data_IF_917142452970
#
_entry.id   IF_917142452970
#
_cell.length_a   1.000
_cell.length_b   1.000
_cell.length_c   1.000
_cell.angle_alpha   90.00
_cell.angle_beta   90.00
_cell.angle_gamma   90.00
#
_symmetry.space_group_name_H-M   'P 1'
#
loop_
_entity.id
_entity.type
_entity.pdbx_description
1 polymer ?
#
# COMPACT_ATOMS: atom_id res chain seq x y z
N UNK A 1 23.55 -41.57 -13.68
CA UNK A 1 23.36 -40.15 -13.14
C UNK A 1 22.23 -39.87 -11.93
N UNK A 2 22.77 -38.89 -11.31
CA UNK A 2 22.08 -38.99 -10.08
C UNK A 2 21.18 -37.27 -10.52
N UNK A 3 19.68 -37.81 -9.94
CA UNK A 3 19.17 -36.64 -10.45
C UNK A 3 18.57 -35.63 -8.73
N UNK A 4 18.73 -34.61 -8.99
CA UNK A 4 17.91 -33.92 -7.61
C UNK A 4 16.42 -34.42 -7.18
N UNK A 5 15.73 -34.96 -6.52
CA UNK A 5 14.74 -35.37 -6.17
C UNK A 5 13.92 -34.29 -6.21
N UNK A 6 14.37 -32.67 -5.66
CA UNK A 6 13.64 -31.57 -5.26
C UNK A 6 13.48 -30.54 -6.66
N UNK A 7 14.86 -31.30 -7.68
CA UNK A 7 14.30 -29.63 -9.19
C UNK A 7 14.57 -30.69 -10.22
N UNK A 8 15.04 -31.84 -9.97
CA UNK A 8 14.83 -33.23 -11.28
C UNK A 8 16.17 -32.91 -12.26
N UNK A 9 17.00 -31.61 -12.19
CA UNK A 9 18.32 -31.77 -12.43
C UNK A 9 19.12 -32.88 -12.09
N UNK A 10 20.31 -32.83 -13.44
CA UNK A 10 21.50 -33.96 -13.00
C UNK A 10 21.96 -33.43 -11.95
N UNK A 11 23.17 -33.98 -10.95
CA UNK A 11 23.85 -33.89 -10.36
C UNK A 11 24.90 -33.91 -10.80
N UNK A 12 25.98 -32.70 -10.91
CA UNK A 12 27.13 -32.64 -11.67
C UNK A 12 28.59 -32.54 -10.83
N UNK A 13 28.91 -33.81 -10.77
CA UNK A 13 30.60 -33.97 -9.90
C UNK A 13 31.47 -33.12 -9.96
N UNK A 14 31.73 -32.31 -8.97
CA UNK A 14 32.54 -31.15 -8.69
C UNK A 14 32.25 -29.57 -9.13
N UNK A 15 31.03 -29.61 -9.45
CA UNK A 15 30.13 -28.43 -9.84
C UNK A 15 29.03 -28.47 -8.90
N UNK A 16 28.58 -29.43 -8.30
CA UNK A 16 27.99 -29.34 -7.70
C UNK A 16 27.69 -29.94 -6.12
N UNK A 17 27.18 -29.87 -4.76
CA UNK A 17 27.05 -30.09 -3.78
C UNK A 17 26.04 -31.29 -3.30
N UNK A 18 26.36 -32.29 -3.58
CA UNK A 18 25.50 -33.55 -3.25
C UNK A 18 24.81 -33.49 -1.44
N UNK A 19 23.88 -33.32 -1.66
CA UNK A 19 23.30 -33.93 -0.23
C UNK A 19 22.30 -34.95 -0.26
N UNK A 20 22.07 -35.82 0.93
CA UNK A 20 20.89 -37.21 1.02
C UNK A 20 20.29 -37.22 1.71
N UNK A 21 19.21 -37.30 1.74
CA UNK A 21 18.71 -38.34 3.35
C UNK A 21 19.05 -39.30 3.78
N UNK A 22 18.50 -40.06 4.40
CA UNK A 22 19.26 -40.90 5.30
C UNK A 22 18.70 -42.56 4.12
N UNK A 23 17.65 -42.09 3.45
CA UNK A 23 16.99 -43.61 2.92
C UNK A 23 17.97 -43.15 1.50
N UNK A 24 19.17 -42.52 1.18
CA UNK A 24 20.17 -41.80 -0.10
C UNK A 24 19.43 -41.44 -1.03
N UNK A 25 18.20 -40.46 -0.72
CA UNK A 25 18.09 -40.23 -1.63
C UNK A 25 18.10 -38.77 -2.32
N UNK A 26 19.30 -38.37 -3.64
CA UNK A 26 19.77 -37.58 -3.62
C UNK A 26 19.52 -35.82 -4.05
N UNK A 27 19.81 -34.73 -3.31
CA UNK A 27 19.69 -33.56 -3.50
C UNK A 27 20.78 -32.32 -3.68
N UNK A 28 20.70 -31.52 -4.61
CA UNK A 28 21.42 -30.55 -4.24
C UNK A 28 21.37 -29.93 -3.20
N UNK A 29 22.67 -29.41 -2.63
CA UNK A 29 22.57 -28.29 -1.21
C UNK A 29 21.87 -27.14 -1.20
N UNK A 30 21.44 -26.20 -2.47
CA UNK A 30 20.99 -25.08 -2.57
C UNK A 30 19.29 -25.34 -2.82
N UNK A 31 19.22 -26.84 -3.30
CA UNK A 31 18.11 -27.04 -3.31
C UNK A 31 17.37 -27.38 -1.66
N UNK A 32 18.41 -28.45 -1.18
CA UNK A 32 17.97 -28.53 0.08
C UNK A 32 17.99 -27.58 1.15
N UNK A 33 18.76 -26.54 1.05
CA UNK A 33 18.55 -25.17 1.99
C UNK A 33 16.87 -24.45 1.88
N UNK A 34 16.57 -24.34 0.17
CA UNK A 34 15.21 -23.70 0.14
C UNK A 34 14.46 -25.13 0.63
N UNK A 35 14.54 -26.16 0.46
CA UNK A 35 13.41 -26.75 0.71
C UNK A 35 13.04 -26.81 2.82
N UNK A 36 13.89 -27.15 3.06
CA UNK A 36 14.27 -27.17 4.73
C UNK A 36 12.88 -26.09 5.65
N UNK A 37 13.23 -24.73 4.35
CA UNK A 37 12.30 -23.46 4.93
C UNK A 37 11.12 -23.55 4.97
N UNK A 38 10.45 -24.77 4.95
CA UNK A 38 9.06 -25.41 4.48
C UNK A 38 9.09 -27.12 5.34
N UNK A 39 9.95 -27.74 5.55
CA UNK A 39 10.31 -29.30 5.84
C UNK A 39 11.57 -29.87 6.24
N UNK A 40 11.51 -29.96 7.50
CA UNK A 40 13.16 -31.17 7.84
C UNK A 40 13.19 -32.31 7.07
N UNK A 41 12.00 -32.57 6.65
CA UNK A 41 11.86 -34.20 6.19
C UNK A 41 12.27 -34.38 4.42
N UNK A 42 12.11 -35.18 3.67
CA UNK A 42 12.60 -35.69 2.52
C UNK A 42 11.26 -35.86 2.05
N UNK A 43 11.21 -34.81 0.23
CA UNK A 43 9.92 -34.37 -0.25
C UNK A 43 9.86 -36.17 -0.72
N UNK A 44 10.49 -37.03 -0.88
CA UNK A 44 10.37 -38.63 -1.75
C UNK A 44 9.65 -39.38 -0.83
N UNK A 45 10.41 -39.69 0.67
CA UNK A 45 10.14 -40.70 1.62
C UNK A 45 9.64 -39.94 2.64
N UNK A 46 9.37 -38.84 3.07
CA UNK A 46 9.25 -38.25 4.10
C UNK A 46 10.22 -37.95 5.46
N UNK A 47 11.47 -38.91 4.94
CA UNK A 47 12.10 -39.20 6.28
C UNK A 47 12.83 -38.27 7.00
N UNK A 48 13.07 -37.46 8.09
CA UNK A 48 13.65 -36.38 8.37
C UNK A 48 15.08 -36.71 8.10
N UNK A 49 15.82 -35.59 7.49
CA UNK A 49 17.10 -35.09 7.46
C UNK A 49 17.69 -35.58 8.96
N UNK A 50 19.24 -35.68 8.48
CA UNK A 50 20.13 -36.31 9.70
C UNK A 50 20.41 -34.80 10.32
N UNK A 51 21.09 -34.67 11.63
CA UNK A 51 20.99 -33.36 12.78
C UNK A 51 21.72 -32.89 11.69
N UNK A 52 23.37 -32.98 11.70
CA UNK A 52 23.64 -32.59 10.73
C UNK A 52 23.46 -31.44 9.45
N UNK A 53 23.08 -32.09 9.22
CA UNK A 53 22.10 -30.88 8.14
C UNK A 53 20.87 -30.09 7.72
N UNK A 54 20.10 -30.40 9.27
CA UNK A 54 19.28 -29.95 10.05
C UNK A 54 20.17 -28.92 10.73
N UNK A 55 21.34 -28.78 11.27
CA UNK A 55 21.91 -27.86 12.12
C UNK A 55 22.38 -26.47 10.87
N UNK A 56 22.96 -26.98 9.63
CA UNK A 56 23.39 -26.28 8.56
C UNK A 56 22.23 -25.70 7.83
N UNK A 57 21.36 -26.10 8.10
CA UNK A 57 20.00 -25.33 7.41
C UNK A 57 19.57 -24.53 8.65
N UNK A 58 20.01 -24.67 9.86
CA UNK A 58 19.38 -23.38 10.60
C UNK A 58 19.96 -22.36 10.70
N UNK A 59 21.47 -22.43 10.20
CA UNK A 59 21.53 -20.74 10.03
C UNK A 59 21.39 -19.96 8.81
N UNK A 60 20.75 -20.94 7.41
CA UNK A 60 20.43 -20.52 6.72
C UNK A 60 18.59 -19.62 6.39
N UNK A 61 17.91 -20.76 7.71
CA UNK A 61 16.75 -20.20 7.95
C UNK A 61 16.66 -19.06 8.52
N UNK A 62 17.29 -18.99 9.75
CA UNK A 62 17.79 -17.35 10.34
C UNK A 62 17.89 -15.99 9.39
N UNK A 63 19.10 -16.23 8.56
CA UNK A 63 19.32 -15.65 7.89
C UNK A 63 18.38 -15.40 6.44
N UNK A 64 17.66 -16.16 5.77
CA UNK A 64 16.09 -15.56 5.10
C UNK A 64 15.05 -15.16 6.02
N UNK A 65 14.62 -15.70 7.54
CA UNK A 65 13.84 -15.01 8.23
C UNK A 65 14.09 -13.54 8.34
N UNK A 66 15.31 -12.63 8.64
CA UNK A 66 16.32 -11.73 8.93
C UNK A 66 15.89 -11.03 8.01
N UNK A 67 16.40 -11.30 6.45
CA UNK A 67 16.11 -10.68 5.15
C UNK A 67 14.62 -10.83 4.98
N UNK A 68 13.77 -11.36 5.78
CA UNK A 68 12.48 -11.25 5.57
C UNK A 68 11.50 -9.73 6.01
N UNK A 69 12.27 -9.79 7.41
CA UNK A 69 12.00 -9.03 8.36
C UNK A 69 12.50 -7.32 8.02
N UNK A 70 13.34 -7.80 7.30
CA UNK A 70 14.03 -6.46 6.51
C UNK A 70 13.62 -5.43 5.93
N UNK A 71 13.71 -6.73 5.03
CA UNK A 71 12.16 -6.28 3.44
C UNK A 71 10.98 -6.02 4.20
N UNK A 72 10.49 -6.43 4.75
CA UNK A 72 9.15 -6.19 5.67
C UNK A 72 8.90 -4.64 6.33
N UNK A 73 10.23 -4.39 7.23
CA UNK A 73 10.38 -3.21 7.63
C UNK A 73 10.60 -1.73 6.81
N UNK A 74 11.30 -2.36 5.54
CA UNK A 74 11.46 -1.32 4.57
C UNK A 74 10.43 -1.04 3.95
N UNK A 75 9.39 -1.80 3.55
CA UNK A 75 7.96 -1.76 3.27
C UNK A 75 7.50 -0.69 3.50
N UNK A 76 7.70 -0.76 4.72
CA UNK A 76 6.37 -0.09 6.19
C UNK A 76 7.25 1.09 6.34
N UNK A 77 8.93 0.99 6.00
CA UNK A 77 9.49 3.09 6.27
C UNK A 77 8.96 3.73 4.83
N UNK A 78 8.75 2.82 3.74
CA UNK A 78 8.45 3.69 2.35
C UNK A 78 6.69 3.81 2.85
N UNK A 79 6.01 3.54 3.10
CA UNK A 79 4.37 4.11 3.27
C UNK A 79 4.33 5.31 4.23
N UNK A 80 5.08 4.71 5.56
CA UNK A 80 5.37 6.11 6.61
C UNK A 80 5.92 7.16 6.09
N UNK A 81 6.99 6.88 5.16
CA UNK A 81 7.23 8.38 4.64
C UNK A 81 6.71 9.09 3.15
N UNK A 82 5.71 7.93 2.51
CA UNK A 82 5.02 8.55 1.71
C UNK A 82 3.64 9.48 2.47
N UNK A 83 3.21 8.56 3.03
CA UNK A 83 2.12 9.16 4.45
C UNK A 83 2.87 10.82 4.71
N UNK A 84 3.85 10.82 5.36
CA UNK A 84 4.92 11.99 6.07
C UNK A 84 4.93 12.77 4.87
N UNK A 85 5.34 12.52 3.27
CA UNK A 85 5.02 14.04 2.14
C UNK A 85 4.00 13.91 2.37
N UNK A 86 2.88 13.42 1.69
CA UNK A 86 1.67 14.02 1.48
C UNK A 86 0.59 14.75 2.68
N UNK A 87 0.93 14.69 4.64
CA UNK A 87 0.84 15.26 5.01
C UNK A 87 1.36 16.62 5.04
N UNK A 88 2.64 16.19 5.01
CA UNK A 88 3.67 17.88 4.70
C UNK A 88 3.10 18.70 3.40
N UNK A 89 2.66 17.85 2.45
CA UNK A 89 1.55 18.84 1.35
C UNK A 89 0.31 19.51 1.92
N UNK A 90 -0.57 18.43 2.65
CA UNK A 90 -1.77 19.02 3.30
C UNK A 90 -1.39 20.03 4.01
N UNK A 91 -0.57 19.85 4.72
CA UNK A 91 -0.21 21.65 5.91
C UNK A 91 0.22 22.73 4.96
N UNK A 92 0.73 22.50 3.69
CA UNK A 92 1.26 23.68 2.78
C UNK A 92 0.05 24.07 2.20
N UNK A 93 -1.08 23.41 1.75
CA UNK A 93 -2.09 23.83 1.07
C UNK A 93 -3.03 24.16 2.70
N UNK A 94 -2.78 24.25 3.15
CA UNK A 94 -4.17 24.62 4.95
C UNK A 94 -3.24 25.93 4.90
N UNK A 95 -2.10 26.20 5.22
CA UNK A 95 -1.29 27.53 5.21
C UNK A 95 -1.42 27.98 3.83
N UNK A 96 -1.93 27.76 3.15
CA UNK A 96 -2.36 28.88 1.71
C UNK A 96 -3.88 29.72 2.01
N UNK A 97 -4.60 28.21 2.32
CA UNK A 97 -6.13 28.71 2.55
C UNK A 97 -6.37 29.62 3.87
N UNK A 98 -5.43 29.84 4.98
CA UNK A 98 -5.19 30.85 5.76
C UNK A 98 -4.79 31.81 5.58
N UNK A 99 -3.91 32.14 4.58
CA UNK A 99 -3.53 33.57 3.42
C UNK A 99 -4.21 33.52 2.75
N UNK A 100 -5.50 32.94 2.43
CA UNK A 100 -6.38 32.98 1.22
C UNK A 100 -5.92 33.60 0.04
N UNK A 101 -4.36 32.55 0.28
CA UNK A 101 -3.95 32.37 -1.37
C UNK A 101 -4.52 31.26 -2.05
N UNK A 102 -5.60 31.87 -2.71
CA UNK A 102 -6.82 30.28 -3.01
C UNK A 102 -5.87 29.85 -4.57
N UNK A 103 -4.88 30.99 -5.20
CA UNK A 103 -4.62 30.44 -6.86
C UNK A 103 -3.33 29.70 -6.51
N UNK A 104 -2.18 30.13 -5.42
CA UNK A 104 -1.28 28.94 -5.33
C UNK A 104 -1.38 27.94 -4.72
N UNK A 105 -2.69 27.86 -3.79
CA UNK A 105 -3.43 25.86 -3.39
C UNK A 105 -3.38 25.31 -4.28
N UNK A 106 -4.48 25.81 -5.32
CA UNK A 106 -4.91 25.47 -6.53
C UNK A 106 -4.08 24.74 -7.61
N UNK A 107 -3.20 25.97 -7.92
CA UNK A 107 -1.82 25.46 -8.63
C UNK A 107 -1.22 24.35 -8.08
N UNK A 108 -0.95 24.27 -6.65
CA UNK A 108 -0.39 22.98 -5.76
C UNK A 108 -1.36 21.67 -6.29
N UNK A 109 -2.53 21.89 -6.09
CA UNK A 109 -3.30 20.79 -6.11
C UNK A 109 -3.56 19.87 -7.59
N UNK A 110 -3.11 21.25 -8.02
CA UNK A 110 -3.32 20.76 -9.75
C UNK A 110 -1.97 20.46 -10.37
N UNK A 111 -0.75 20.78 -9.95
CA UNK A 111 0.57 20.06 -9.87
C UNK A 111 0.81 18.56 -9.72
N UNK A 112 0.02 18.19 -9.00
CA UNK A 112 -0.17 16.76 -8.66
C UNK A 112 -0.92 16.11 -10.29
N UNK A 113 0.07 14.73 -10.07
CA UNK A 113 -0.31 13.92 -11.34
C UNK A 113 -0.94 12.61 -10.84
N UNK A 114 -2.42 13.22 -11.47
CA UNK A 114 -3.66 11.69 -10.80
C UNK A 114 -2.60 10.04 -10.74
N UNK A 115 -1.43 9.77 -12.21
CA UNK A 115 -1.45 8.91 -12.21
C UNK A 115 -0.75 7.85 -11.12
N UNK A 116 -0.24 8.75 -9.90
CA UNK A 116 0.85 8.15 -9.03
C UNK A 116 0.11 8.00 -7.50
N UNK A 117 -1.38 8.63 -7.73
CA UNK A 117 -2.32 8.79 -6.67
C UNK A 117 -2.85 7.33 -6.35
N UNK A 118 -2.49 6.90 -4.59
CA UNK A 118 -4.04 5.98 -4.23
C UNK A 118 -5.29 6.62 -4.08
N UNK A 119 -5.90 6.05 -4.03
CA UNK A 119 -7.69 6.31 -3.83
C UNK A 119 -7.71 7.60 -3.02
N UNK A 120 -7.24 6.96 -1.53
CA UNK A 120 -7.40 8.05 -0.85
C UNK A 120 -7.08 9.37 -1.08
N UNK A 121 -5.64 9.39 -1.56
CA UNK A 121 -5.28 10.89 -1.61
C UNK A 121 -5.91 11.25 -2.73
N UNK A 122 -6.72 10.79 -3.64
CA UNK A 122 -7.05 11.46 -4.91
C UNK A 122 -8.60 12.21 -4.47
N UNK A 123 -8.96 10.80 -3.25
CA UNK A 123 -10.30 11.67 -2.79
C UNK A 123 -9.68 13.33 -1.84
N UNK A 124 -8.88 12.91 -1.21
CA UNK A 124 -9.05 14.22 -0.46
C UNK A 124 -8.15 15.45 -1.35
N UNK A 125 -7.70 15.13 -2.69
CA UNK A 125 -7.57 16.04 -3.31
C UNK A 125 -8.74 17.16 -4.07
N UNK A 126 -10.00 16.06 -4.40
CA UNK A 126 -10.68 16.68 -4.85
C UNK A 126 -11.74 17.19 -3.63
N UNK A 127 -11.38 16.56 -2.34
CA UNK A 127 -12.26 17.59 -1.43
C UNK A 127 -11.09 18.90 -1.19
N UNK A 128 -9.95 18.54 -1.03
CA UNK A 128 -9.43 20.41 -0.89
C UNK A 128 -10.04 21.38 -2.26
N UNK A 129 -9.83 20.63 -3.45
CA UNK A 129 -9.75 22.05 -4.49
C UNK A 129 -11.67 22.21 -4.16
N UNK A 130 -12.81 21.51 -3.67
CA UNK A 130 -13.76 21.73 -3.33
C UNK A 130 -13.96 22.60 -2.49
N UNK A 131 -13.54 22.32 -1.27
CA UNK A 131 -12.98 23.46 0.05
C UNK A 131 -12.39 24.62 -0.51
N UNK A 132 -11.27 25.10 -1.64
CA UNK A 132 -10.91 25.96 -1.59
C UNK A 132 -11.95 26.92 -2.79
N UNK A 133 -12.86 26.56 -3.64
CA UNK A 133 -13.82 27.06 -4.43
C UNK A 133 -14.63 27.76 -3.67
N UNK A 134 -15.14 26.23 -2.63
CA UNK A 134 -15.85 27.34 -2.12
C UNK A 134 -15.61 28.38 -0.93
N UNK A 135 -14.20 28.53 -0.60
CA UNK A 135 -14.07 29.66 0.13
C UNK A 135 -13.57 30.71 -0.82
N UNK A 136 -13.32 30.45 -2.23
CA UNK A 136 -13.29 31.75 -3.06
C UNK A 136 -14.60 32.03 -3.81
N UNK A 137 -15.93 31.63 -3.06
CA UNK A 137 -17.14 31.87 -3.59
C UNK A 137 -17.53 31.24 -5.35
N UNK A 138 -16.49 30.51 -5.64
CA UNK A 138 -16.89 29.99 -6.90
C UNK A 138 -17.37 28.10 -6.49
N UNK A 139 -18.95 28.74 -6.15
CA UNK A 139 -20.38 28.08 -5.68
C UNK A 139 -19.72 26.20 -6.38
N UNK A 140 -20.05 27.34 -7.77
CA UNK A 140 -20.37 25.95 -9.01
C UNK A 140 -19.46 24.78 -9.18
N UNK A 141 -18.03 25.40 -9.28
CA UNK A 141 -16.97 24.66 -9.21
C UNK A 141 -17.19 23.92 -8.12
N UNK A 142 -17.40 24.20 -7.08
CA UNK A 142 -17.20 23.46 -5.73
C UNK A 142 -18.01 22.03 -5.85
N UNK A 143 -19.12 22.53 -6.08
CA UNK A 143 -19.74 21.55 -6.10
C UNK A 143 -19.47 20.23 -7.22
N UNK A 144 -18.93 21.05 -8.20
CA UNK A 144 -18.49 20.28 -9.33
C UNK A 144 -17.45 19.12 -8.59
N UNK A 145 -16.47 19.52 -7.75
CA UNK A 145 -15.67 18.63 -7.21
C UNK A 145 -16.01 18.25 -5.79
N UNK A 146 -16.93 18.41 -5.07
CA UNK A 146 -17.90 17.77 -3.99
C UNK A 146 -18.28 16.32 -4.61
N UNK A 147 -19.05 16.92 -5.61
CA UNK A 147 -20.44 15.64 -5.70
C UNK A 147 -19.65 14.77 -6.42
N UNK A 148 -18.56 14.70 -7.04
CA UNK A 148 -18.03 13.88 -7.45
C UNK A 148 -16.97 12.71 -6.58
N UNK A 149 -16.59 13.38 -5.73
CA UNK A 149 -16.08 13.13 -4.32
C UNK A 149 -16.88 12.22 -3.94
N UNK A 150 -18.27 12.85 -3.02
CA UNK A 150 -19.63 11.98 -2.64
C UNK A 150 -20.02 10.56 -3.28
N UNK A 151 -19.94 10.71 -5.04
CA UNK A 151 -20.38 9.79 -5.73
C UNK A 151 -19.71 9.17 -5.34
N UNK A 152 -18.04 8.61 -5.17
CA UNK A 152 -17.08 7.83 -5.43
C UNK A 152 -17.30 7.16 -3.80
N UNK A 153 -17.20 7.95 -2.81
CA UNK A 153 -17.73 7.57 -1.18
C UNK A 153 -18.31 8.31 -0.40
N UNK A 154 -19.36 7.54 0.12
CA UNK A 154 -20.61 8.06 0.44
C UNK A 154 -20.35 8.61 1.93
N UNK A 155 -19.59 7.67 2.83
CA UNK A 155 -18.77 8.47 3.77
C UNK A 155 -17.82 9.74 4.21
N UNK A 156 -17.88 10.76 3.52
CA UNK A 156 -17.28 11.94 4.02
C UNK A 156 -17.77 13.29 4.24
N UNK A 157 -18.44 13.22 5.62
CA UNK A 157 -18.97 14.21 6.13
C UNK A 157 -18.90 15.55 5.25
N UNK A 158 -17.62 16.36 5.77
CA UNK A 158 -17.00 17.41 5.64
C UNK A 158 -17.30 17.76 4.17
N UNK A 159 -17.09 17.00 3.46
CA UNK A 159 -17.84 16.98 1.87
C UNK A 159 -19.18 17.27 1.51
N UNK A 160 -20.19 16.37 2.06
CA UNK A 160 -21.66 16.65 2.38
C UNK A 160 -21.79 18.25 2.89
N UNK A 161 -21.06 18.59 3.82
CA UNK A 161 -21.23 19.81 4.91
C UNK A 161 -20.67 21.21 4.07
N UNK A 162 -19.54 21.17 3.43
CA UNK A 162 -19.47 21.91 2.31
C UNK A 162 -20.58 22.21 0.64
N UNK A 163 -20.66 20.51 0.55
CA UNK A 163 -21.85 20.55 -0.82
C UNK A 163 -22.87 21.08 -0.21
N UNK A 164 -24.08 20.97 0.52
CA UNK A 164 -24.94 21.61 1.22
C UNK A 164 -24.75 23.32 1.23
N UNK A 165 -23.45 23.76 2.11
CA UNK A 165 -23.36 25.07 1.85
C UNK A 165 -23.31 25.25 0.89
N UNK A 166 -22.59 25.11 -0.52
CA UNK A 166 -22.21 25.46 -1.56
C UNK A 166 -23.99 25.50 -2.41
N UNK A 167 -25.08 24.47 -2.25
CA UNK A 167 -25.92 24.83 -2.81
C UNK A 167 -27.31 25.70 -2.02
N UNK A 168 -27.07 25.73 -1.04
CA UNK A 168 -27.34 27.27 -0.05
C UNK A 168 -27.11 28.40 -0.47
N UNK A 169 -25.80 28.42 -1.03
CA UNK A 169 -25.29 30.09 -1.65
C UNK A 169 -25.78 30.48 -3.34
N UNK A 170 -25.85 28.82 -3.58
CA UNK A 170 -26.61 29.15 -4.86
C UNK A 170 -28.21 29.25 -4.65
N UNK A 171 -28.62 29.22 -3.71
CA UNK A 171 -30.51 29.35 -3.39
C UNK A 171 -30.98 27.60 -4.15
N UNK A 172 -30.27 26.95 -3.37
CA UNK A 172 -30.55 25.44 -4.04
C UNK A 172 -31.47 24.62 -2.68
N UNK A 173 -32.07 25.47 -2.63
CA UNK A 173 -32.59 24.60 -0.39
C UNK A 173 -33.00 23.20 -0.62
N UNK A 174 -33.54 22.61 -1.64
CA UNK A 174 -34.03 21.24 -1.62
C UNK A 174 -32.66 20.04 -1.71
N UNK A 175 -31.46 20.75 -2.55
CA UNK A 175 -30.00 20.03 -2.58
C UNK A 175 -29.42 20.12 -1.45
N UNK A 176 -29.89 21.43 -0.88
CA UNK A 176 -28.63 21.81 0.21
C UNK A 176 -29.61 20.86 1.45
N UNK A 177 -30.30 20.81 1.89
CA UNK A 177 -30.98 19.98 2.57
C UNK A 177 -30.88 18.23 2.55
N UNK A 178 -30.74 17.68 1.42
CA UNK A 178 -30.38 16.52 0.60
C UNK A 178 -28.82 16.09 0.91
N UNK A 179 -28.19 17.10 1.08
CA UNK A 179 -26.87 17.11 1.69
C UNK A 179 -26.53 17.27 3.07
N UNK A 180 -26.60 18.12 3.63
CA UNK A 180 -27.25 18.15 5.17
C UNK A 180 -27.38 16.86 5.99
N UNK A 181 -28.90 16.22 5.60
CA UNK A 181 -29.27 15.08 6.18
C UNK A 181 -28.26 13.83 6.34
N UNK A 182 -27.03 14.02 4.47
CA UNK A 182 -25.86 12.96 4.92
C UNK A 182 -24.72 13.37 5.54
N UNK A 183 -24.81 14.69 6.69
CA UNK A 183 -23.75 14.79 7.73
C UNK A 183 -24.30 14.25 8.84
N UNK A 184 -23.61 13.49 9.56
CA UNK A 184 -23.72 12.63 10.74
C UNK A 184 -23.98 13.94 12.22
N UNK A 185 -24.93 13.62 12.47
CA UNK A 185 -24.84 14.17 13.43
C UNK A 185 -24.79 13.79 15.16
N UNK A 186 -23.98 15.15 15.84
CA UNK A 186 -23.17 14.53 16.67
C UNK A 186 -23.56 13.95 18.00
#
# INVERSE_FOLDING_TARGET
MLNCIICHMEIVEGKDILRKCPNDHPVHDECLKEWLLHSPNCPLCNTPYSQDILEKGKDYIKEKEKEKIDKDRAIIIEKIADKMVFLKFQNSIDELIKEKNYEAALDKLNAVNDKNLNVPKKQQILFLKGKIFYLKGKYDMAIGHLFRLVKEKFDYPEAFLYLGKSYQELGLEDKAQWAFERVPKE
#
